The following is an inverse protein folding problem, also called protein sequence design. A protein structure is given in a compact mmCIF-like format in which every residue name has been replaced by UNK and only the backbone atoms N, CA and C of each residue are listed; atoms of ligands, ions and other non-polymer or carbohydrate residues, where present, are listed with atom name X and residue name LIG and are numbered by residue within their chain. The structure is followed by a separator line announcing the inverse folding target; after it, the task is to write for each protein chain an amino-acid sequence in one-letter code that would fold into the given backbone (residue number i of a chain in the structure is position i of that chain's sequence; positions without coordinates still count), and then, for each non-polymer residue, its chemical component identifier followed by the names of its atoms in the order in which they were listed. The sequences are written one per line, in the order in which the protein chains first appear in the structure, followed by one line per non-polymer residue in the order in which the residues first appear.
data_IF_858662106752
#
_entry.id   IF_858662106752
#
_cell.length_a   1.000
_cell.length_b   1.000
_cell.length_c   1.000
_cell.angle_alpha   90.00
_cell.angle_beta   90.00
_cell.angle_gamma   90.00
#
_symmetry.space_group_name_H-M   'P 1'
#
loop_
_entity.id
_entity.type
_entity.pdbx_description
1 polymer ?
#
# COMPACT_ATOMS: atom_id res chain seq x y z
N UNK A 1 -90.12 26.38 27.66
CA UNK A 1 -89.04 27.19 26.84
C UNK A 1 -87.48 27.55 27.43
N UNK A 2 -86.67 26.74 26.41
CA UNK A 2 -85.50 27.02 26.59
C UNK A 2 -84.47 28.31 27.27
N UNK A 3 -84.26 28.52 27.92
CA UNK A 3 -83.45 29.57 28.35
C UNK A 3 -82.71 30.34 27.34
N UNK A 4 -82.89 31.35 27.10
CA UNK A 4 -81.46 32.21 25.68
C UNK A 4 -80.48 31.93 26.45
N UNK A 5 -80.02 32.51 27.30
CA UNK A 5 -78.41 32.21 28.25
C UNK A 5 -78.11 31.35 28.05
N UNK A 6 -78.63 29.86 27.91
CA UNK A 6 -77.91 28.62 27.82
C UNK A 6 -77.62 28.47 26.75
N UNK A 7 -78.25 28.89 25.66
CA UNK A 7 -77.75 28.50 24.23
C UNK A 7 -76.76 29.35 23.89
N UNK A 8 -76.31 30.74 24.21
CA UNK A 8 -75.37 31.91 23.79
C UNK A 8 -74.10 30.81 24.61
N UNK A 9 -74.72 31.07 25.73
CA UNK A 9 -72.81 29.51 26.63
C UNK A 9 -73.08 28.82 26.04
N UNK A 10 -73.87 27.95 25.46
CA UNK A 10 -73.11 26.49 24.36
C UNK A 10 -72.46 26.98 23.76
N UNK A 11 -72.95 27.91 22.80
CA UNK A 11 -72.66 28.32 21.59
C UNK A 11 -70.92 29.19 21.54
N UNK A 12 -70.83 29.59 22.82
CA UNK A 12 -69.30 30.36 23.25
C UNK A 12 -68.29 29.04 23.61
N UNK A 13 -68.86 28.29 24.19
CA UNK A 13 -68.07 26.75 24.62
C UNK A 13 -67.80 25.96 23.54
N UNK A 14 -68.39 26.09 22.34
CA UNK A 14 -68.32 25.36 21.39
C UNK A 14 -67.13 26.01 20.45
N UNK A 15 -67.55 27.59 20.06
CA UNK A 15 -66.34 28.10 19.07
C UNK A 15 -65.19 28.23 20.04
N UNK A 16 -64.88 28.05 21.46
CA UNK A 16 -63.58 27.80 22.18
C UNK A 16 -63.00 26.33 21.82
N UNK A 17 -63.64 25.48 22.10
CA UNK A 17 -63.42 24.16 21.95
C UNK A 17 -63.10 24.06 19.78
N UNK A 18 -63.33 24.99 19.44
CA UNK A 18 -62.36 24.95 17.75
C UNK A 18 -61.36 25.59 17.54
N UNK A 19 -61.38 26.59 18.22
CA UNK A 19 -60.26 27.79 18.11
C UNK A 19 -58.80 26.87 18.63
N UNK A 20 -59.58 26.05 19.97
CA UNK A 20 -58.37 24.80 20.58
C UNK A 20 -57.50 24.03 19.96
N UNK A 21 -58.20 22.98 18.91
CA UNK A 21 -58.10 22.27 17.77
C UNK A 21 -57.39 23.04 16.81
N UNK A 22 -57.25 24.13 15.96
CA UNK A 22 -56.79 24.86 15.01
C UNK A 22 -55.16 25.48 15.39
N UNK A 23 -54.94 24.94 17.11
CA UNK A 23 -53.56 25.13 16.76
C UNK A 23 -52.28 24.34 16.89
N UNK A 24 -51.53 24.59 15.74
CA UNK A 24 -50.50 23.92 15.00
C UNK A 24 -49.78 24.07 15.92
N UNK A 25 -49.27 22.56 16.54
CA UNK A 25 -47.85 22.76 16.64
C UNK A 25 -46.73 23.17 16.01
N UNK A 26 -46.41 24.45 16.80
CA UNK A 26 -45.58 25.03 16.10
C UNK A 26 -44.23 24.24 16.03
N UNK A 27 -43.71 23.14 14.72
CA UNK A 27 -42.44 22.78 15.43
C UNK A 27 -41.07 23.86 15.06
N UNK A 28 -40.74 24.04 16.17
CA UNK A 28 -39.35 24.69 16.43
C UNK A 28 -38.21 24.04 15.98
N UNK A 29 -38.22 24.55 14.82
CA UNK A 29 -37.12 24.24 14.75
C UNK A 29 -35.41 24.81 14.50
N UNK A 30 -35.01 24.18 15.36
CA UNK A 30 -33.79 24.52 16.25
C UNK A 30 -32.89 25.31 14.64
N UNK A 31 -32.59 26.66 15.20
CA UNK A 31 -31.45 27.48 14.61
C UNK A 31 -30.12 27.20 14.45
N UNK A 32 -29.77 25.97 15.49
CA UNK A 32 -28.63 25.35 16.18
C UNK A 32 -28.55 23.97 14.69
N UNK A 33 -28.03 23.92 13.56
CA UNK A 33 -27.64 22.95 12.63
C UNK A 33 -26.37 22.44 13.01
N UNK A 34 -25.86 21.59 13.47
CA UNK A 34 -24.94 20.98 13.56
C UNK A 34 -23.29 20.96 13.25
N UNK A 35 -23.78 21.32 11.42
CA UNK A 35 -23.04 21.06 10.47
C UNK A 35 -22.46 22.50 10.10
N UNK A 36 -23.02 23.54 10.80
CA UNK A 36 -22.36 25.28 11.06
C UNK A 36 -20.95 24.70 11.12
N UNK A 37 -19.96 24.91 10.22
CA UNK A 37 -18.45 25.41 10.80
C UNK A 37 -18.18 26.39 11.97
N UNK A 38 -17.89 26.34 12.79
CA UNK A 38 -17.25 27.34 13.98
C UNK A 38 -16.68 28.50 13.33
N UNK A 39 -17.08 29.76 13.94
CA UNK A 39 -16.62 30.84 13.15
C UNK A 39 -14.94 31.03 13.27
N UNK A 40 -14.26 30.14 14.41
CA UNK A 40 -13.15 29.76 15.46
C UNK A 40 -12.91 28.07 15.08
N UNK A 41 -13.20 27.26 14.30
CA UNK A 41 -12.70 26.35 14.40
C UNK A 41 -12.40 26.09 12.84
N UNK A 42 -10.69 25.08 12.67
CA UNK A 42 -10.13 25.18 11.72
C UNK A 42 -10.84 24.26 10.67
N UNK A 43 -11.03 24.59 9.52
CA UNK A 43 -12.18 23.86 8.40
C UNK A 43 -11.01 22.78 8.03
N UNK A 44 -11.10 21.65 8.92
CA UNK A 44 -10.74 20.14 8.43
C UNK A 44 -11.12 19.14 8.16
N UNK A 45 -11.01 18.31 7.47
CA UNK A 45 -11.48 17.21 7.23
C UNK A 45 -11.81 16.36 8.41
N UNK A 46 -13.31 16.27 8.97
CA UNK A 46 -13.71 15.23 10.21
C UNK A 46 -14.63 14.46 9.60
N UNK A 47 -15.34 14.44 8.72
CA UNK A 47 -16.46 13.85 8.12
C UNK A 47 -16.28 12.52 6.99
N UNK A 48 -16.69 11.73 7.05
CA UNK A 48 -16.75 10.49 5.76
C UNK A 48 -17.38 11.75 4.77
N UNK A 49 -16.30 11.15 3.45
CA UNK A 49 -16.59 12.36 2.06
C UNK A 49 -15.71 13.80 2.53
N UNK A 50 -14.95 13.80 3.39
CA UNK A 50 -14.12 15.06 2.95
C UNK A 50 -13.12 14.42 2.29
N UNK A 51 -12.33 15.74 1.72
CA UNK A 51 -10.87 15.44 1.16
C UNK A 51 -9.89 16.10 1.89
N UNK A 52 -9.01 15.12 1.76
CA UNK A 52 -7.47 15.43 2.35
C UNK A 52 -6.62 15.32 1.12
N UNK A 53 -5.76 15.98 1.09
CA UNK A 53 -4.70 15.98 -0.37
C UNK A 53 -3.37 15.25 0.41
N UNK A 54 -2.82 14.56 0.65
CA UNK A 54 -1.78 13.44 0.51
C UNK A 54 -0.72 14.14 -0.44
N UNK A 55 0.52 14.62 0.44
CA UNK A 55 1.12 15.36 -0.02
C UNK A 55 2.49 13.93 0.29
N UNK A 56 3.26 12.84 -1.49
CA UNK A 56 4.13 11.80 -0.93
C UNK A 56 5.37 11.98 -1.31
N UNK A 57 5.90 11.93 -0.61
CA UNK A 57 7.77 11.66 -0.83
C UNK A 57 8.37 10.71 0.37
N UNK A 58 8.11 9.99 -1.04
CA UNK A 58 9.09 8.26 -0.73
C UNK A 58 10.40 8.31 -1.27
N UNK A 59 11.24 7.65 -0.29
CA UNK A 59 12.51 7.33 -0.79
C UNK A 59 12.74 5.97 -0.62
N UNK A 60 12.55 4.66 -1.51
CA UNK A 60 13.10 3.53 -1.12
C UNK A 60 14.10 3.59 -1.96
N UNK A 61 15.39 3.03 -0.56
CA UNK A 61 16.35 2.40 -0.88
C UNK A 61 16.44 1.04 -0.63
N UNK A 62 16.86 0.24 -1.60
CA UNK A 62 16.55 -1.27 -0.90
C UNK A 62 17.60 -1.86 -1.77
N UNK A 63 19.17 -2.18 -0.85
CA UNK A 63 20.19 -2.56 -1.23
C UNK A 63 20.23 -4.25 -0.71
N UNK A 64 20.42 -4.87 -1.01
CA UNK A 64 20.34 -6.13 -2.01
C UNK A 64 21.49 -6.66 -1.90
N UNK A 65 22.51 -7.42 -1.02
CA UNK A 65 23.90 -7.69 -0.91
C UNK A 65 23.69 -9.21 -0.69
N UNK A 66 23.83 -10.19 -1.64
CA UNK A 66 23.54 -11.71 -1.53
C UNK A 66 25.33 -11.67 -2.21
N UNK A 67 25.87 -12.52 -1.13
CA UNK A 67 27.28 -13.22 -1.07
C UNK A 67 27.47 -15.12 -0.87
N UNK A 68 27.19 -15.42 -2.28
CA UNK A 68 27.05 -17.48 -2.33
C UNK A 68 28.82 -17.45 -2.18
N UNK A 69 29.05 -17.90 -1.15
CA UNK A 69 30.44 -18.86 -1.40
C UNK A 69 30.40 -20.56 -0.95
N UNK A 70 30.16 -20.75 -1.33
CA UNK A 70 29.99 -22.71 -1.88
C UNK A 70 31.48 -22.79 -1.89
N UNK A 71 32.01 -23.52 -0.68
CA UNK A 71 33.58 -24.17 -1.19
C UNK A 71 32.79 -25.46 -0.90
N UNK A 72 33.01 -26.33 -1.80
CA UNK A 72 32.85 -28.35 -2.15
C UNK A 72 34.78 -28.52 -2.58
N UNK A 73 35.59 -28.94 -1.11
CA UNK A 73 36.42 -29.53 -1.16
C UNK A 73 35.99 -31.12 -1.10
N UNK A 74 36.74 -31.48 -2.21
CA UNK A 74 36.58 -33.02 -2.30
C UNK A 74 37.85 -33.27 -2.27
N UNK A 75 38.47 -34.10 -0.82
CA UNK A 75 39.31 -34.59 -1.23
C UNK A 75 39.45 -35.59 -1.62
N UNK A 76 39.69 -36.67 -2.63
CA UNK A 76 40.13 -37.67 -3.05
C UNK A 76 41.53 -38.00 -2.71
N UNK A 77 41.44 -38.33 -1.33
CA UNK A 77 43.05 -38.80 -0.96
C UNK A 77 43.29 -40.44 -1.35
N UNK A 78 44.09 -40.84 -2.83
CA UNK A 78 44.48 -41.64 -3.37
C UNK A 78 45.66 -41.93 -2.48
N UNK A 79 45.62 -43.02 -1.36
CA UNK A 79 46.55 -43.49 -0.23
C UNK A 79 46.57 -44.41 -1.26
N UNK A 80 48.29 -44.57 -1.01
CA UNK A 80 49.15 -45.89 -1.66
C UNK A 80 48.58 -47.34 -1.52
N UNK A 81 47.08 -47.67 -1.31
CA UNK A 81 46.45 -49.23 -0.57
C UNK A 81 44.64 -48.75 -1.34
N UNK A 82 44.40 -47.98 -1.63
CA UNK A 82 43.37 -47.27 -2.27
C UNK A 82 43.23 -47.93 -3.86
N UNK A 83 41.69 -49.21 -3.79
CA UNK A 83 41.40 -49.36 -5.07
C UNK A 83 41.13 -48.42 -6.35
N UNK A 84 41.73 -48.63 -6.97
CA UNK A 84 41.54 -47.69 -8.59
C UNK A 84 40.06 -47.91 -8.86
N UNK A 85 39.74 -46.63 -8.59
CA UNK A 85 38.38 -45.72 -9.99
C UNK A 85 39.04 -45.76 -11.03
N UNK A 86 39.97 -45.95 -11.50
CA UNK A 86 40.17 -45.42 -12.78
C UNK A 86 40.12 -47.29 -13.62
N UNK A 87 39.37 -47.97 -13.13
CA UNK A 87 39.18 -49.65 -13.43
C UNK A 87 37.66 -49.62 -13.62
N UNK A 88 36.56 -48.28 -13.42
CA UNK A 88 35.75 -48.42 -13.31
C UNK A 88 35.15 -47.39 -15.06
N UNK A 89 35.83 -46.91 -15.28
CA UNK A 89 35.88 -45.80 -16.65
C UNK A 89 36.48 -46.46 -17.90
N UNK A 90 35.98 -47.54 -18.24
CA UNK A 90 36.54 -48.30 -19.67
C UNK A 90 37.11 -47.86 -20.85
N UNK A 91 36.46 -46.20 -20.66
CA UNK A 91 37.32 -45.67 -21.71
C UNK A 91 38.85 -44.61 -21.86
N UNK A 92 39.52 -44.99 -20.47
CA UNK A 92 40.72 -44.36 -20.08
C UNK A 92 41.77 -45.73 -20.02
N UNK A 93 41.40 -46.95 -20.66
CA UNK A 93 42.72 -47.59 -20.91
C UNK A 93 42.99 -47.48 -22.39
N UNK A 94 43.88 -46.51 -22.31
CA UNK A 94 45.00 -46.58 -24.02
C UNK A 94 46.12 -46.58 -23.16
N UNK A 95 47.17 -47.44 -23.59
CA UNK A 95 48.66 -47.41 -23.92
C UNK A 95 49.45 -45.77 -23.74
N UNK A 96 49.57 -45.53 -22.53
CA UNK A 96 50.87 -44.88 -22.57
C UNK A 96 51.44 -44.92 -21.15
N UNK A 97 52.80 -44.95 -20.71
CA UNK A 97 53.95 -44.62 -19.58
C UNK A 97 54.06 -43.24 -20.27
N UNK A 98 53.07 -42.39 -19.66
CA UNK A 98 53.09 -41.04 -19.33
C UNK A 98 53.10 -40.72 -17.49
N UNK A 99 53.87 -39.57 -17.01
CA UNK A 99 53.33 -39.20 -15.43
C UNK A 99 52.26 -38.78 -15.44
N UNK A 100 51.33 -38.74 -14.33
CA UNK A 100 49.84 -38.81 -14.02
C UNK A 100 50.11 -37.50 -14.24
N UNK A 101 49.18 -36.96 -15.04
CA UNK A 101 48.65 -34.92 -14.92
C UNK A 101 48.23 -35.07 -13.41
N UNK A 102 48.74 -34.67 -12.77
CA UNK A 102 47.44 -34.61 -11.47
C UNK A 102 47.18 -32.87 -11.49
N UNK A 103 45.76 -33.50 -12.11
CA UNK A 103 44.63 -32.49 -12.38
C UNK A 103 44.58 -31.93 -11.26
N UNK A 104 44.67 -30.77 -10.55
CA UNK A 104 43.79 -30.45 -9.01
C UNK A 104 43.18 -28.87 -9.20
N UNK A 105 42.01 -29.43 -9.76
CA UNK A 105 40.77 -28.43 -10.00
C UNK A 105 40.30 -28.08 -8.98
N UNK A 106 40.39 -26.80 -7.84
CA UNK A 106 40.35 -26.69 -7.00
C UNK A 106 38.98 -24.90 -7.28
N UNK A 107 37.97 -25.48 -7.82
CA UNK A 107 36.74 -24.39 -8.23
C UNK A 107 36.57 -23.64 -6.89
N UNK A 108 36.94 -22.43 -6.75
CA UNK A 108 36.77 -21.61 -5.92
C UNK A 108 35.55 -20.56 -6.02
N UNK A 109 34.24 -20.88 -6.32
CA UNK A 109 33.26 -19.82 -6.89
C UNK A 109 32.98 -19.06 -5.67
N UNK A 110 33.40 -17.98 -5.85
CA UNK A 110 33.19 -16.78 -5.52
C UNK A 110 32.43 -16.46 -6.21
N UNK A 111 31.04 -16.06 -6.03
CA UNK A 111 30.05 -14.79 -6.55
C UNK A 111 29.72 -13.76 -5.53
N UNK A 112 30.10 -12.68 -5.81
CA UNK A 112 29.37 -11.43 -5.12
C UNK A 112 28.37 -10.63 -5.58
N UNK A 113 27.15 -10.87 -5.86
CA UNK A 113 26.00 -9.86 -6.26
C UNK A 113 25.44 -8.68 -5.15
N UNK A 114 25.83 -7.40 -6.02
CA UNK A 114 25.09 -6.44 -5.51
C UNK A 114 23.93 -6.04 -6.10
N UNK A 115 23.08 -5.84 -5.38
CA UNK A 115 21.91 -5.02 -6.48
C UNK A 115 21.48 -3.81 -5.32
N UNK A 116 21.59 -2.66 -6.21
CA UNK A 116 20.64 -1.58 -5.42
C UNK A 116 19.57 -1.25 -6.06
N UNK A 117 18.43 -1.03 -6.06
CA UNK A 117 17.33 -0.68 -6.36
C UNK A 117 17.47 0.38 -5.42
N UNK A 118 16.95 1.64 -6.63
CA UNK A 118 16.98 3.19 -5.36
C UNK A 118 15.85 3.63 -6.46
N UNK A 119 14.86 4.00 -5.66
CA UNK A 119 13.59 4.47 -6.70
C UNK A 119 12.75 6.23 -5.40
N UNK A 120 12.97 7.58 -6.04
CA UNK A 120 12.38 7.99 -5.24
C UNK A 120 10.79 8.74 -6.09
N UNK A 121 9.96 8.34 -4.96
CA UNK A 121 8.18 9.14 -5.71
C UNK A 121 8.15 10.45 -4.98
N UNK A 122 7.80 11.09 -5.79
CA UNK A 122 7.12 13.06 -5.20
C UNK A 122 5.83 13.52 -6.35
N UNK A 123 4.92 12.90 -5.49
CA UNK A 123 3.22 13.25 -5.78
C UNK A 123 2.57 14.05 -5.11
N UNK A 124 1.34 14.54 -5.81
CA UNK A 124 0.15 14.97 -5.05
C UNK A 124 -0.35 14.49 -5.37
N UNK A 125 -1.92 13.83 -3.96
CA UNK A 125 -2.85 13.10 -4.62
C UNK A 125 -3.96 13.90 -3.63
N UNK A 126 -4.92 13.87 -3.77
CA UNK A 126 -6.25 14.28 -2.99
C UNK A 126 -7.26 12.38 -2.76
N UNK A 127 -7.40 12.31 -1.54
CA UNK A 127 -7.72 11.26 -1.40
C UNK A 127 -9.16 11.66 -0.74
N UNK A 128 -10.07 11.00 -0.14
CA UNK A 128 -11.66 10.94 0.46
C UNK A 128 -11.49 10.43 1.66
N UNK A 129 -12.60 10.38 2.61
CA UNK A 129 -12.51 9.83 3.57
C UNK A 129 -13.83 9.04 3.92
N UNK A 130 -13.23 7.66 3.61
CA UNK A 130 -13.89 6.37 3.76
C UNK A 130 -14.19 6.21 5.26
N UNK A 131 -14.03 6.54 6.14
CA UNK A 131 -14.48 5.62 7.55
C UNK A 131 -14.35 6.80 8.45
N UNK A 132 -14.76 6.87 9.89
CA UNK A 132 -14.30 7.52 10.68
C UNK A 132 -13.96 6.23 12.24
N UNK A 133 -12.79 6.35 12.71
CA UNK A 133 -12.85 5.49 13.57
C UNK A 133 -13.17 5.93 15.24
N UNK A 134 -13.15 4.84 16.41
CA UNK A 134 -14.00 5.69 17.50
C UNK A 134 -12.93 6.43 17.88
N UNK A 135 -11.79 6.26 18.03
CA UNK A 135 -10.87 7.33 18.69
C UNK A 135 -10.60 8.90 17.63
N UNK A 136 -11.14 8.94 16.75
CA UNK A 136 -11.52 10.33 15.87
C UNK A 136 -10.44 10.13 15.04
N UNK A 137 -9.93 9.19 14.47
CA UNK A 137 -9.28 8.52 13.07
C UNK A 137 -9.73 8.42 11.87
N UNK A 138 -9.31 9.15 10.88
CA UNK A 138 -9.87 9.13 9.55
C UNK A 138 -9.11 7.71 8.85
N UNK A 139 -9.82 6.98 8.24
CA UNK A 139 -9.68 5.82 6.75
C UNK A 139 -9.85 6.62 5.69
N UNK A 140 -8.44 7.04 4.98
CA UNK A 140 -7.93 7.71 3.63
C UNK A 140 -8.11 6.86 2.49
N UNK A 141 -8.44 7.23 1.43
CA UNK A 141 -8.40 6.61 0.86
C UNK A 141 -8.89 7.10 -1.15
N UNK A 142 -7.55 7.21 -1.75
CA UNK A 142 -7.50 7.57 -3.39
C UNK A 142 -6.92 7.33 -4.04
N UNK A 143 -7.40 7.50 -5.56
CA UNK A 143 -7.09 6.96 -6.39
C UNK A 143 -6.46 7.66 -7.30
N UNK A 144 -5.57 7.88 -8.12
CA UNK A 144 -5.17 9.64 -9.19
C UNK A 144 -5.01 8.44 -10.20
N UNK A 145 -5.25 8.33 -11.61
CA UNK A 145 -5.20 8.10 -12.82
C UNK A 145 -4.78 9.08 -13.97
N UNK A 146 -2.98 8.83 -14.44
CA UNK A 146 -2.41 9.61 -14.99
C UNK A 146 -2.00 9.46 -16.61
N UNK A 147 -2.48 9.94 -17.71
CA UNK A 147 -1.62 9.25 -19.27
C UNK A 147 -0.21 10.00 -19.29
N UNK A 148 0.64 9.23 -19.28
CA UNK A 148 1.71 10.00 -19.91
C UNK A 148 2.07 9.24 -20.99
N UNK A 149 2.72 9.94 -21.58
CA UNK A 149 3.69 9.56 -22.55
C UNK A 149 2.56 8.44 -23.41
N UNK A 150 1.03 8.65 -23.66
CA UNK A 150 0.49 7.04 -24.12
C UNK A 150 0.52 5.82 -23.03
N UNK A 151 0.81 5.84 -21.55
CA UNK A 151 0.95 5.18 -20.76
C UNK A 151 0.24 5.59 -19.68
N UNK A 152 -0.79 4.45 -19.67
CA UNK A 152 -1.34 5.19 -18.06
C UNK A 152 -0.42 4.87 -16.46
N UNK A 153 -0.61 5.58 -15.95
CA UNK A 153 0.04 5.61 -14.41
C UNK A 153 -1.08 5.73 -13.92
N UNK A 154 -1.12 4.41 -12.50
CA UNK A 154 -1.93 4.38 -11.48
C UNK A 154 -1.62 4.59 -10.06
N UNK A 155 -1.96 5.88 -9.33
CA UNK A 155 -1.44 5.98 -7.90
C UNK A 155 -2.66 5.47 -7.20
N UNK A 156 -2.38 5.04 -6.44
CA UNK A 156 -3.10 4.47 -5.46
C UNK A 156 -2.58 4.69 -3.87
N UNK A 157 -3.39 5.58 -2.79
CA UNK A 157 -3.20 5.63 -1.36
C UNK A 157 -3.98 5.12 -0.60
N UNK A 158 -3.85 4.51 0.13
CA UNK A 158 -4.63 4.23 1.66
C UNK A 158 -4.29 4.45 2.83
N UNK A 159 -4.34 4.70 3.93
CA UNK A 159 -4.27 4.51 5.14
C UNK A 159 -5.13 5.16 6.11
N UNK A 160 -4.34 5.98 7.62
CA UNK A 160 -5.31 6.21 8.60
C UNK A 160 -4.66 7.25 9.21
N UNK A 161 -5.43 8.79 9.12
CA UNK A 161 -5.07 10.02 9.72
C UNK A 161 -5.52 10.61 10.80
N UNK A 162 -5.08 11.17 11.99
CA UNK A 162 -5.28 11.77 12.61
C UNK A 162 -5.81 13.10 12.21
N UNK A 163 -7.13 13.61 12.52
CA UNK A 163 -7.23 14.88 12.16
C UNK A 163 -6.83 15.68 12.45
N UNK A 164 -5.17 15.76 13.78
CA UNK A 164 -4.26 16.52 14.29
C UNK A 164 -3.32 16.87 13.52
N UNK A 165 -3.07 15.91 12.49
CA UNK A 165 -2.10 15.86 11.59
C UNK A 165 -2.92 16.18 10.37
N UNK A 166 -3.52 16.85 9.76
CA UNK A 166 -4.22 17.53 9.24
C UNK A 166 -3.95 18.89 9.00
N UNK A 167 -2.69 19.62 8.17
CA UNK A 167 -2.91 21.24 8.00
C UNK A 167 -4.60 21.74 7.78
N UNK A 168 -4.55 23.15 8.26
CA UNK A 168 -5.38 23.86 8.23
C UNK A 168 -5.83 23.95 6.67
N UNK A 169 -4.91 23.39 5.80
CA UNK A 169 -5.35 23.29 4.28
C UNK A 169 -5.69 22.09 3.80
N UNK A 170 -6.26 21.63 4.79
CA UNK A 170 -6.46 19.86 4.36
C UNK A 170 -5.67 18.91 3.88
N UNK A 171 -4.36 19.97 4.11
CA UNK A 171 -2.80 18.97 3.29
C UNK A 171 -2.40 17.92 4.73
N UNK A 172 -1.67 16.65 4.42
CA UNK A 172 -0.91 15.73 4.72
C UNK A 172 -0.35 14.77 4.34
N UNK A 173 1.22 14.93 5.40
CA UNK A 173 2.59 14.29 4.29
C UNK A 173 2.70 12.94 4.45
N UNK A 174 2.56 12.49 3.36
CA UNK A 174 2.89 10.56 3.57
C UNK A 174 3.43 9.81 4.85
N UNK A 175 4.39 10.68 5.33
CA UNK A 175 5.29 10.36 6.50
C UNK A 175 4.33 10.13 7.80
N UNK A 176 3.24 11.16 7.84
CA UNK A 176 2.51 11.41 9.03
C UNK A 176 1.44 10.39 8.83
N UNK A 177 1.12 9.79 7.64
CA UNK A 177 -0.01 8.53 7.42
C UNK A 177 0.01 7.29 8.05
N UNK A 178 -0.76 6.77 8.92
CA UNK A 178 -0.78 5.67 9.67
C UNK A 178 -0.76 4.45 8.33
N UNK A 179 -0.02 3.08 8.53
CA UNK A 179 -0.26 2.22 7.86
C UNK A 179 -0.68 2.92 5.85
N UNK A 180 0.45 3.92 5.61
CA UNK A 180 0.11 4.22 4.71
C UNK A 180 0.97 2.72 3.42
N UNK A 181 -0.40 2.76 2.50
CA UNK A 181 -0.16 1.90 1.16
C UNK A 181 0.05 2.99 0.11
N UNK A 182 1.14 3.11 -1.05
CA UNK A 182 0.94 3.91 -1.26
C UNK A 182 1.54 3.25 -2.98
N UNK A 183 0.79 2.56 -3.49
CA UNK A 183 0.80 1.78 -4.96
C UNK A 183 1.22 2.63 -6.26
N UNK A 184 2.16 2.74 -6.94
CA UNK A 184 2.40 3.40 -8.29
C UNK A 184 2.15 1.84 -9.03
N UNK A 185 1.55 2.37 -10.13
CA UNK A 185 1.52 1.08 -10.75
C UNK A 185 1.34 1.88 -12.39
N UNK A 186 2.61 1.65 -12.89
CA UNK A 186 2.82 2.16 -14.72
C UNK A 186 2.56 0.56 -15.59
N UNK A 187 2.18 0.92 -16.17
CA UNK A 187 1.94 -0.17 -17.54
C UNK A 187 3.41 0.42 -18.33
N UNK A 188 4.47 0.01 -18.30
CA UNK A 188 5.36 0.02 -19.11
C UNK A 188 6.46 -0.75 -19.48
N UNK A 189 6.72 -0.78 -20.64
CA UNK A 189 7.11 -2.26 -21.45
C UNK A 189 9.05 -2.82 -21.15
N UNK A 190 9.15 -1.96 -19.54
CA UNK A 190 10.29 -1.88 -19.47
C UNK A 190 10.46 -2.79 -17.90
N UNK A 191 9.73 -3.65 -17.71
CA UNK A 191 9.82 -4.85 -17.01
C UNK A 191 10.50 -5.93 -17.42
N UNK A 192 9.97 -6.00 -18.19
CA UNK A 192 10.09 -7.67 -18.84
C UNK A 192 12.11 -8.26 -19.52
N UNK A 193 12.74 -6.88 -19.61
CA UNK A 193 13.99 -7.68 -19.37
C UNK A 193 14.50 -7.47 -18.36
N UNK A 194 14.36 -7.89 -17.34
CA UNK A 194 14.82 -8.28 -15.98
C UNK A 194 15.02 -9.65 -16.05
N UNK A 195 14.71 -10.69 -16.74
CA UNK A 195 14.34 -11.87 -16.53
C UNK A 195 16.15 -12.87 -17.10
N UNK A 196 16.92 -13.05 -16.60
CA UNK A 196 17.98 -13.60 -16.61
C UNK A 196 17.33 -15.23 -17.92
N UNK A 197 17.78 -15.30 -19.03
CA UNK A 197 17.15 -16.13 -19.74
C UNK A 197 17.49 -17.38 -19.39
N UNK A 198 17.05 -18.34 -19.93
CA UNK A 198 16.83 -20.01 -20.21
C UNK A 198 18.53 -19.95 -20.13
N UNK A 199 19.05 -19.59 -21.30
CA UNK A 199 20.92 -19.97 -21.55
C UNK A 199 21.57 -20.03 -20.22
N UNK A 200 20.88 -18.55 -19.56
CA UNK A 200 21.85 -18.09 -18.15
C UNK A 200 22.21 -18.64 -17.48
N UNK A 201 20.52 -19.48 -17.19
CA UNK A 201 20.26 -20.75 -15.75
C UNK A 201 20.97 -21.66 -16.43
N UNK A 202 20.89 -22.34 -17.93
CA UNK A 202 21.47 -23.20 -17.93
C UNK A 202 22.67 -23.40 -17.98
N UNK A 203 23.39 -22.62 -18.47
CA UNK A 203 24.93 -22.24 -18.17
C UNK A 203 25.12 -22.43 -16.92
N UNK A 204 25.04 -21.91 -15.90
CA UNK A 204 25.22 -21.36 -14.26
C UNK A 204 24.96 -22.90 -13.71
N UNK A 205 24.25 -23.55 -13.98
CA UNK A 205 23.85 -24.92 -14.08
C UNK A 205 24.71 -25.80 -13.92
N UNK A 206 25.38 -25.85 -15.73
CA UNK A 206 26.72 -26.88 -16.34
C UNK A 206 28.04 -26.67 -15.66
N UNK A 207 28.33 -25.41 -15.28
CA UNK A 207 29.71 -25.22 -14.48
C UNK A 207 29.38 -24.40 -13.29
#
# INVERSE_FOLDING_TARGET
MINSKNIKFLGYTLVCLIVLSISWPGMATSLFNAGSASLYSDVKARQIGDLVTVIIQEQATASQTANTSSGKGTSVGIGPYGGSLADLIPFLKTTTNKPLVTASTSDDFNASGSTSRGGSISAKLTTQVVEIYNNGTLKIEGTQKITINGEEQEIVVSGIVRTRDISPDNTVLSSLVANAEIQYVGIGVVGDKQKPGLLTRLLNWLF
#
